data_IF_233109227432
#
_entry.id   IF_233109227432
#
_cell.length_a   1.000
_cell.length_b   1.000
_cell.length_c   1.000
_cell.angle_alpha   90.00
_cell.angle_beta   90.00
_cell.angle_gamma   90.00
#
_symmetry.space_group_name_H-M   'P 1'
#
loop_
_entity.id
_entity.type
_entity.pdbx_description
1 polymer ?
#
# COMPACT_ATOMS: atom_id res chain seq x y z
N UNK A 1 -13.76 -31.66 -16.78
CA UNK A 1 -12.43 -30.98 -16.28
C UNK A 1 -12.79 -29.11 -15.70
N UNK A 2 -12.12 -28.71 -14.93
CA UNK A 2 -12.62 -27.79 -13.68
C UNK A 2 -12.09 -26.34 -14.90
N UNK A 3 -12.42 -25.44 -14.95
CA UNK A 3 -12.12 -24.27 -15.74
C UNK A 3 -11.90 -23.24 -14.65
N UNK A 4 -10.48 -23.25 -14.18
CA UNK A 4 -10.13 -21.98 -13.11
C UNK A 4 -9.03 -20.34 -13.37
N UNK A 5 -9.53 -20.06 -13.00
CA UNK A 5 -8.41 -18.36 -13.19
C UNK A 5 -6.68 -19.11 -12.90
N UNK A 6 -6.26 -18.98 -13.86
CA UNK A 6 -5.27 -18.95 -13.89
C UNK A 6 -3.54 -18.46 -12.79
N UNK A 7 -2.95 -18.75 -12.12
CA UNK A 7 -2.00 -18.30 -11.26
C UNK A 7 -1.58 -16.97 -11.85
N UNK A 8 -1.49 -16.10 -11.08
CA UNK A 8 -1.09 -14.59 -11.56
C UNK A 8 0.65 -14.62 -11.02
N UNK A 9 0.98 -14.45 -12.83
CA UNK A 9 2.48 -14.82 -12.74
C UNK A 9 2.95 -16.19 -12.97
N UNK A 10 1.94 -16.98 -13.85
CA UNK A 10 1.51 -18.17 -13.79
C UNK A 10 2.09 -19.37 -12.98
N UNK A 11 2.58 -20.80 -13.37
CA UNK A 11 3.43 -21.45 -12.66
C UNK A 11 4.56 -21.58 -12.78
N UNK A 12 4.96 -21.61 -11.72
CA UNK A 12 5.99 -21.26 -11.32
C UNK A 12 7.62 -22.10 -12.20
N UNK A 13 8.13 -21.99 -12.62
CA UNK A 13 9.00 -22.71 -13.68
C UNK A 13 10.80 -22.41 -14.29
N UNK A 14 11.29 -23.15 -14.33
CA UNK A 14 12.92 -23.41 -13.87
C UNK A 14 13.37 -21.74 -14.20
N UNK A 15 12.65 -21.17 -15.72
CA UNK A 15 12.99 -19.90 -15.69
C UNK A 15 12.88 -18.80 -14.39
N UNK A 16 11.83 -19.11 -13.65
CA UNK A 16 11.61 -18.20 -12.36
C UNK A 16 12.84 -18.05 -11.77
N UNK A 17 14.15 -18.80 -11.73
CA UNK A 17 14.76 -19.13 -10.51
C UNK A 17 16.05 -17.60 -10.40
N UNK A 18 16.28 -17.19 -11.45
CA UNK A 18 17.23 -16.18 -11.71
C UNK A 18 16.24 -15.23 -11.20
N UNK A 19 15.30 -14.23 -11.55
CA UNK A 19 14.19 -13.39 -11.35
C UNK A 19 14.25 -13.38 -9.77
N UNK A 20 13.50 -14.53 -9.45
CA UNK A 20 13.34 -15.02 -8.23
C UNK A 20 14.56 -14.63 -6.75
N UNK A 21 15.63 -14.91 -7.23
CA UNK A 21 17.34 -14.66 -6.55
C UNK A 21 17.30 -13.10 -6.75
N UNK A 22 16.96 -12.67 -7.51
CA UNK A 22 17.28 -11.22 -7.33
C UNK A 22 16.33 -10.27 -6.88
N UNK A 23 15.02 -10.49 -6.85
CA UNK A 23 14.26 -9.96 -6.25
C UNK A 23 14.52 -10.13 -4.61
N UNK A 24 14.36 -11.28 -4.37
CA UNK A 24 14.62 -11.91 -3.01
C UNK A 24 16.33 -10.94 -2.01
N UNK A 25 16.71 -11.09 -3.01
CA UNK A 25 18.28 -10.05 -2.80
C UNK A 25 17.67 -8.42 -2.73
N UNK A 26 17.23 -8.07 -3.53
CA UNK A 26 16.48 -6.42 -3.86
C UNK A 26 15.65 -6.40 -2.69
N UNK A 27 15.18 -6.68 -2.07
CA UNK A 27 13.92 -6.37 -1.32
C UNK A 27 15.38 -7.13 0.57
N UNK A 28 16.29 -7.87 0.13
CA UNK A 28 17.31 -8.14 1.37
C UNK A 28 18.21 -6.70 1.41
N UNK A 29 18.63 -6.07 0.56
CA UNK A 29 19.08 -4.81 0.55
C UNK A 29 18.07 -3.80 1.16
N UNK A 30 16.69 -3.60 1.41
CA UNK A 30 15.91 -2.63 1.36
C UNK A 30 15.84 -3.09 3.16
N UNK A 31 16.37 -3.83 3.80
CA UNK A 31 16.38 -4.53 5.17
C UNK A 31 17.07 -3.25 6.22
N UNK A 32 17.97 -3.09 5.53
CA UNK A 32 19.47 -1.91 6.55
C UNK A 32 18.51 -0.60 6.54
N UNK A 33 17.86 0.09 5.37
CA UNK A 33 17.24 1.12 5.40
C UNK A 33 15.52 0.98 6.45
N UNK A 34 15.07 -0.35 6.90
CA UNK A 34 14.07 -0.54 7.87
C UNK A 34 14.35 -0.43 8.55
N UNK A 35 15.74 -1.22 9.10
CA UNK A 35 16.03 -1.05 10.45
C UNK A 35 16.98 0.90 10.65
N UNK A 36 17.07 1.20 9.90
CA UNK A 36 17.74 2.36 10.19
C UNK A 36 16.68 3.63 10.66
N UNK A 37 15.39 3.78 9.76
CA UNK A 37 14.20 3.93 9.59
C UNK A 37 13.43 4.01 11.03
N UNK A 38 13.58 2.76 11.52
CA UNK A 38 13.08 2.45 13.11
C UNK A 38 13.76 2.58 13.99
N UNK A 39 14.81 2.79 13.50
CA UNK A 39 15.88 3.20 14.90
C UNK A 39 16.15 4.85 15.58
N UNK A 40 16.23 5.60 14.37
CA UNK A 40 16.59 6.54 14.04
C UNK A 40 15.57 7.84 14.75
N UNK A 41 15.45 8.12 16.07
CA UNK A 41 14.72 9.15 16.45
C UNK A 41 14.02 10.20 15.57
N UNK A 42 14.72 10.26 14.58
CA UNK A 42 14.38 11.57 13.68
C UNK A 42 13.46 11.29 12.67
N UNK A 43 13.20 9.73 12.34
CA UNK A 43 12.56 9.23 11.10
C UNK A 43 11.48 7.92 11.46
N UNK A 44 11.66 7.83 12.43
CA UNK A 44 10.93 6.57 13.34
C UNK A 44 9.39 6.81 13.16
N UNK A 45 8.78 6.33 12.22
CA UNK A 45 7.05 6.41 12.24
C UNK A 45 6.45 5.15 12.48
N UNK A 46 5.56 4.88 13.03
CA UNK A 46 5.06 3.28 13.33
C UNK A 46 3.80 2.96 11.76
N UNK A 47 3.55 4.42 10.94
CA UNK A 47 2.62 4.12 9.53
C UNK A 47 3.95 3.28 8.91
N UNK A 48 4.93 3.25 9.36
CA UNK A 48 6.24 1.79 8.03
C UNK A 48 6.19 0.25 8.62
N UNK A 49 5.25 0.10 9.92
CA UNK A 49 5.22 -0.91 10.13
C UNK A 49 4.77 -2.19 9.57
N UNK A 50 3.94 -1.62 8.74
CA UNK A 50 3.10 -2.61 7.87
C UNK A 50 3.63 -3.25 6.31
N UNK A 51 4.52 -2.01 5.86
CA UNK A 51 5.06 -1.87 4.71
C UNK A 51 6.43 -2.88 5.35
N UNK A 52 6.56 -2.55 6.21
CA UNK A 52 8.24 -3.51 6.96
C UNK A 52 7.80 -4.66 6.92
N UNK A 53 6.87 -5.54 7.61
CA UNK A 53 6.35 -6.62 7.47
C UNK A 53 6.71 -7.49 6.02
N UNK A 54 5.68 -6.35 5.33
CA UNK A 54 5.40 -7.17 3.74
C UNK A 54 6.92 -7.00 3.26
N UNK A 55 8.01 -6.45 3.31
CA UNK A 55 9.21 -6.36 2.51
C UNK A 55 10.03 -7.28 3.46
N UNK A 56 9.76 -7.89 4.35
CA UNK A 56 10.27 -9.48 5.51
C UNK A 56 9.42 -10.49 4.37
N UNK A 57 8.22 -10.37 4.59
CA UNK A 57 7.67 -11.14 3.95
C UNK A 57 8.19 -11.83 2.42
N UNK A 58 8.21 -10.11 1.69
CA UNK A 58 8.70 -10.39 0.09
C UNK A 58 10.15 -11.11 0.00
N UNK A 59 10.88 -11.12 0.93
CA UNK A 59 12.07 -11.81 0.96
C UNK A 59 12.01 -13.49 0.94
N UNK A 60 11.06 -13.87 1.93
CA UNK A 60 10.41 -15.39 2.28
C UNK A 60 9.81 -15.69 1.02
N UNK A 61 8.87 -14.50 0.56
CA UNK A 61 8.23 -15.38 -1.06
C UNK A 61 8.99 -15.56 -2.13
N UNK A 62 9.81 -14.65 -2.42
CA UNK A 62 11.24 -14.98 -3.53
C UNK A 62 12.15 -15.69 -3.19
N UNK A 63 12.25 -16.44 -2.28
CA UNK A 63 12.97 -17.76 -1.40
C UNK A 63 12.40 -18.78 -1.79
N UNK A 64 11.36 -18.63 -1.35
CA UNK A 64 10.16 -20.02 -1.97
C UNK A 64 9.54 -19.72 -2.95
N UNK A 65 9.72 -18.99 -3.91
CA UNK A 65 9.16 -19.03 -4.92
C UNK A 65 10.90 -19.80 -6.06
N UNK A 66 12.10 -19.09 -5.45
CA UNK A 66 13.12 -19.99 -6.23
C UNK A 66 13.39 -20.90 -5.83
N UNK A 67 12.76 -21.73 -4.41
CA UNK A 67 12.81 -22.85 -4.23
C UNK A 67 12.04 -23.70 -5.34
N UNK A 68 10.94 -23.41 -5.74
CA UNK A 68 9.90 -23.46 -6.68
C UNK A 68 10.22 -24.10 -7.84
N UNK A 69 10.96 -23.13 -8.50
CA UNK A 69 11.70 -23.14 -9.58
C UNK A 69 12.25 -24.50 -10.10
N UNK A 70 12.89 -24.99 -8.82
CA UNK A 70 13.81 -26.38 -8.62
C UNK A 70 12.97 -27.89 -8.12
N UNK A 71 12.51 -27.38 -7.80
CA UNK A 71 11.77 -28.77 -7.27
C UNK A 71 10.00 -28.94 -8.02
N UNK A 72 9.71 -30.06 -8.57
CA UNK A 72 8.20 -30.12 -9.31
C UNK A 72 7.59 -30.24 -7.86
N UNK A 73 8.04 -31.23 -7.12
CA UNK A 73 7.08 -31.27 -5.45
C UNK A 73 6.46 -29.53 -5.15
N UNK A 74 7.73 -28.92 -4.86
CA UNK A 74 7.40 -28.21 -4.47
C UNK A 74 6.24 -26.69 -5.71
N UNK A 75 6.70 -27.00 -6.61
CA UNK A 75 6.03 -26.23 -7.93
C UNK A 75 4.67 -26.84 -8.22
N UNK A 76 4.39 -27.62 -7.37
CA UNK A 76 2.54 -28.56 -7.25
C UNK A 76 2.30 -28.46 -6.15
N UNK A 77 2.79 -27.77 -5.26
CA UNK A 77 2.25 -27.42 -3.90
C UNK A 77 1.49 -26.58 -3.49
N UNK A 78 -0.13 -26.80 -3.41
CA UNK A 78 -1.43 -26.49 -2.64
C UNK A 78 -1.11 -25.14 -1.72
N UNK A 79 -0.29 -25.36 -1.04
CA UNK A 79 0.08 -24.89 0.31
C UNK A 79 0.69 -23.88 0.05
N UNK A 80 2.23 -24.27 -1.29
CA UNK A 80 2.37 -22.92 -1.71
C UNK A 80 1.91 -21.90 -2.48
N UNK A 81 1.04 -22.87 -3.91
CA UNK A 81 0.55 -21.83 -4.74
C UNK A 81 -0.66 -20.82 -3.98
N UNK A 82 -1.30 -21.37 -3.06
CA UNK A 82 -2.05 -20.71 -2.60
C UNK A 82 -1.76 -19.24 -1.47
N UNK A 83 -0.29 -19.59 -1.01
CA UNK A 83 -0.05 -18.62 0.16
C UNK A 83 0.52 -17.64 -1.56
N UNK A 84 0.85 -18.05 -2.35
CA UNK A 84 1.36 -17.04 -3.04
C UNK A 84 0.78 -16.20 -4.03
N UNK A 85 -0.36 -16.51 -4.36
CA UNK A 85 -1.41 -16.09 -5.13
C UNK A 85 -2.09 -14.55 -3.86
N UNK A 86 -2.46 -15.26 -2.40
CA UNK A 86 -2.61 -14.94 -1.14
C UNK A 86 -1.57 -13.53 -1.40
N UNK A 87 -0.40 -13.86 -0.98
CA UNK A 87 0.47 -12.54 -1.08
C UNK A 87 0.48 -11.96 -1.76
N UNK A 88 0.21 -12.38 -2.89
CA UNK A 88 0.21 -10.93 -4.24
C UNK A 88 -1.12 -9.87 -4.58
N UNK A 89 -2.02 -11.19 -3.94
CA UNK A 89 -3.44 -10.35 -3.94
C UNK A 89 -4.12 -8.91 -3.07
N UNK A 90 -3.24 -9.18 -1.88
CA UNK A 90 -3.54 -8.41 -0.58
C UNK A 90 -1.88 -7.67 -0.34
N UNK A 91 -1.23 -7.75 -1.33
CA UNK A 91 0.13 -6.89 -0.79
C UNK A 91 0.02 -5.64 -1.41
N UNK A 92 -0.45 -5.33 -2.60
CA UNK A 92 -0.56 -3.51 -3.30
C UNK A 92 -2.17 -2.91 -2.33
N UNK A 93 -2.91 -3.86 -2.35
CA UNK A 93 -3.92 -3.25 -1.20
C UNK A 93 -3.01 -2.58 -0.16
N UNK A 94 -2.07 -3.54 0.81
CA UNK A 94 -1.91 -2.93 2.01
C UNK A 94 -0.99 -1.99 1.80
N UNK A 95 -0.37 -2.06 0.75
CA UNK A 95 0.42 -0.76 0.57
C UNK A 95 -0.03 0.53 0.51
N UNK A 96 -1.11 0.58 -0.26
CA UNK A 96 -2.35 1.98 -0.77
C UNK A 96 -2.98 1.90 -0.01
N UNK A 97 -3.61 1.22 1.39
CA UNK A 97 -4.11 1.27 2.09
C UNK A 97 -3.34 2.35 3.28
N UNK A 98 -1.85 1.70 4.06
CA UNK A 98 -0.59 2.54 4.70
C UNK A 98 -1.04 3.65 4.13
N UNK A 99 -0.27 3.97 2.79
CA UNK A 99 -0.54 5.54 2.12
C UNK A 99 -1.83 6.50 2.39
N UNK A 100 -2.75 6.06 2.87
CA UNK A 100 -3.98 6.80 3.30
C UNK A 100 -3.37 7.47 4.59
N UNK A 101 -3.09 6.60 5.75
CA UNK A 101 -2.20 7.72 6.86
C UNK A 101 -1.61 8.42 6.30
N UNK A 102 -0.60 9.07 5.49
CA UNK A 102 0.59 9.77 5.66
C UNK A 102 -0.52 10.88 4.27
N UNK A 103 -1.09 10.52 3.32
CA UNK A 103 -2.39 11.01 3.21
C UNK A 103 -2.98 12.13 3.86
N UNK A 104 -3.55 11.52 4.93
CA UNK A 104 -3.83 11.80 6.00
C UNK A 104 -3.71 13.33 6.44
N UNK A 105 -2.24 13.17 6.60
CA UNK A 105 -1.52 14.35 7.39
C UNK A 105 -1.10 15.08 6.19
N UNK A 106 -1.06 14.96 4.62
CA UNK A 106 -0.85 15.88 4.11
C UNK A 106 -2.13 17.12 3.77
N UNK A 107 -3.21 15.99 3.80
CA UNK A 107 -4.57 16.75 3.94
C UNK A 107 -4.61 17.63 4.72
N UNK A 108 -4.50 17.41 5.76
CA UNK A 108 -5.25 18.13 7.36
C UNK A 108 -4.18 19.03 7.80
N UNK A 109 -2.81 18.85 7.86
CA UNK A 109 -2.14 20.01 8.10
C UNK A 109 -2.27 21.42 7.82
N UNK A 110 -2.62 21.20 6.38
CA UNK A 110 -2.59 23.21 5.64
C UNK A 110 -3.89 23.54 6.57
N UNK A 111 -4.94 22.33 7.11
CA UNK A 111 -6.21 23.19 7.60
C UNK A 111 -6.03 23.65 8.99
N UNK A 112 -4.57 23.72 9.20
CA UNK A 112 -3.97 24.22 10.86
C UNK A 112 -4.30 26.30 10.53
N UNK A 113 -4.75 27.10 11.33
CA UNK A 113 -4.42 28.15 11.61
C UNK A 113 -3.30 28.38 12.51
N UNK A 114 -3.14 29.66 12.48
CA UNK A 114 -1.27 29.87 12.89
C UNK A 114 -1.68 29.74 14.71
N UNK A 115 -2.79 29.83 15.40
CA UNK A 115 -2.88 29.60 17.13
C UNK A 115 -2.81 28.29 17.15
N UNK A 116 -3.59 26.92 16.05
CA UNK A 116 -3.66 25.99 16.71
C UNK A 116 -2.64 24.97 16.13
N UNK A 117 -1.52 25.73 15.17
CA UNK A 117 -0.54 24.80 14.69
C UNK A 117 0.11 24.03 15.33
N UNK A 118 0.48 24.17 16.40
CA UNK A 118 1.03 23.10 17.29
C UNK A 118 0.63 21.81 17.55
N UNK A 119 -0.87 22.15 17.71
CA UNK A 119 -1.34 20.64 17.79
C UNK A 119 -1.31 19.55 16.61
N UNK A 120 -1.31 19.81 15.64
CA UNK A 120 -1.19 19.58 14.26
C UNK A 120 0.04 18.14 14.41
N UNK A 121 0.10 17.06 13.71
CA UNK A 121 0.86 16.38 13.29
C UNK A 121 2.22 16.96 12.88
N UNK A 122 2.33 18.13 12.46
CA UNK A 122 2.99 18.83 11.55
C UNK A 122 4.05 19.53 12.88
N UNK A 123 3.39 20.38 13.83
CA UNK A 123 3.98 20.84 14.68
C UNK A 123 4.89 20.05 15.78
N UNK A 124 4.53 18.80 15.75
CA UNK A 124 5.44 17.84 16.64
C UNK A 124 6.45 17.29 15.69
N UNK A 125 6.66 17.59 14.14
CA UNK A 125 7.90 17.38 13.41
C UNK A 125 8.50 17.98 13.34
N UNK A 126 9.76 17.65 13.44
CA UNK A 126 10.80 18.91 13.92
C UNK A 126 11.66 18.71 12.56
N UNK A 127 11.58 19.92 11.92
CA UNK A 127 12.15 20.00 10.23
C UNK A 127 11.20 19.46 9.28
N UNK A 128 10.03 19.13 9.55
CA UNK A 128 8.85 18.92 8.50
C UNK A 128 9.32 19.62 7.22
N UNK A 129 8.76 19.10 6.05
CA UNK A 129 8.18 20.07 5.03
C UNK A 129 7.26 20.77 4.48
N UNK A 130 6.26 20.23 5.27
CA UNK A 130 5.03 21.73 6.14
C UNK A 130 5.45 22.67 6.88
N UNK A 131 5.88 23.81 6.63
CA UNK A 131 5.68 25.31 7.41
C UNK A 131 4.63 25.58 7.96
N UNK A 132 4.73 26.45 9.39
CA UNK A 132 3.56 26.93 10.15
C UNK A 132 3.36 27.80 9.14
N UNK A 133 1.64 27.64 9.33
CA UNK A 133 1.20 28.80 8.33
C UNK A 133 1.28 30.72 8.84
N UNK A 134 1.24 31.57 8.05
CA UNK A 134 1.65 32.89 8.34
C UNK A 134 0.72 33.36 9.54
N UNK A 135 1.31 34.04 11.11
CA UNK A 135 0.43 34.54 11.70
C UNK A 135 -0.93 35.22 11.45
N UNK A 136 -1.88 35.35 11.78
CA UNK A 136 -3.10 35.75 11.46
C UNK A 136 -4.07 34.57 10.47
N UNK A 137 -3.09 33.54 9.82
CA UNK A 137 -4.30 32.64 9.39
C UNK A 137 -5.39 32.11 10.08
N UNK A 138 -6.74 31.95 9.54
CA UNK A 138 -7.32 31.63 10.04
C UNK A 138 -7.37 29.62 10.01
N UNK A 139 -8.44 29.24 11.53
CA UNK A 139 -8.27 27.84 11.18
C UNK A 139 -9.23 27.25 10.69
N UNK A 140 -9.44 26.15 10.04
CA UNK A 140 -10.74 25.75 9.47
C UNK A 140 -11.00 24.30 10.00
N UNK A 141 -11.89 24.35 11.06
CA UNK A 141 -12.20 23.24 11.34
C UNK A 141 -13.08 22.22 10.75
N UNK A 142 -14.18 22.40 9.74
CA UNK A 142 -14.78 21.83 9.16
C UNK A 142 -14.41 21.43 7.90
N UNK A 143 -13.57 21.78 7.13
CA UNK A 143 -12.51 21.46 6.38
C UNK A 143 -11.54 19.95 6.57
N UNK A 144 -10.73 20.13 7.76
CA UNK A 144 -10.46 19.29 8.53
C UNK A 144 -11.21 18.19 8.60
N UNK A 145 -12.19 18.25 9.68
CA UNK A 145 -12.91 17.22 9.78
C UNK A 145 -13.71 16.26 8.65
N UNK A 146 -13.95 17.20 7.29
CA UNK A 146 -13.93 16.59 6.10
C UNK A 146 -12.72 15.40 5.49
N UNK A 147 -11.80 16.08 5.76
CA UNK A 147 -10.58 15.10 5.29
C UNK A 147 -10.05 14.02 5.68
N UNK A 148 -10.56 13.98 7.50
CA UNK A 148 -10.87 13.02 7.95
C UNK A 148 -11.25 12.07 7.71
N UNK A 149 -12.60 12.19 7.87
CA UNK A 149 -13.99 11.35 7.56
C UNK A 149 -13.62 10.63 6.29
N UNK A 150 -13.23 11.35 4.80
CA UNK A 150 -12.54 10.85 3.78
C UNK A 150 -12.18 9.63 4.04
N UNK A 151 -10.82 10.05 4.80
CA UNK A 151 -9.60 9.54 4.92
C UNK A 151 -10.20 8.16 5.69
N UNK A 152 -11.00 8.17 6.20
CA UNK A 152 -11.38 7.01 6.98
C UNK A 152 -12.23 6.41 6.34
N UNK A 153 -13.19 6.71 5.51
CA UNK A 153 -14.31 6.27 4.32
C UNK A 153 -12.75 5.51 3.67
N UNK A 154 -11.77 5.87 2.59
CA UNK A 154 -11.18 5.64 2.06
C UNK A 154 -10.68 4.10 2.79
N UNK A 155 -10.44 4.33 4.03
CA UNK A 155 -8.97 3.06 4.94
C UNK A 155 -10.75 2.08 5.05
N UNK A 156 -11.51 2.46 4.66
CA UNK A 156 -12.55 0.93 5.49
C UNK A 156 -13.03 0.37 4.24
N UNK A 157 -13.07 0.95 2.71
CA UNK A 157 -13.00 0.70 1.08
C UNK A 157 -11.88 0.02 1.05
N UNK A 158 -10.52 0.49 1.34
CA UNK A 158 -9.47 -0.15 1.25
C UNK A 158 -9.38 -2.06 2.05
N UNK A 159 -9.96 -1.40 3.01
CA UNK A 159 -10.17 -2.83 3.83
C UNK A 159 -11.02 -3.82 3.55
N UNK A 160 -12.07 -3.40 3.00
CA UNK A 160 -13.01 -4.26 2.75
C UNK A 160 -12.76 -4.90 1.10
N UNK A 161 -12.06 -4.25 0.11
CA UNK A 161 -10.91 -4.68 -0.53
C UNK A 161 -10.00 -5.61 -0.18
N UNK A 162 -9.59 -5.62 0.44
CA UNK A 162 -8.36 -6.70 1.64
C UNK A 162 -9.04 -8.04 1.96
N UNK A 163 -9.84 -7.19 2.21
CA UNK A 163 -11.10 -8.91 2.83
C UNK A 163 -11.46 -9.55 1.49
N UNK A 164 -12.33 -9.08 0.78
CA UNK A 164 -12.13 -9.51 -0.53
C UNK A 164 -11.42 -10.40 -1.16
N UNK A 165 -10.17 -9.94 -1.45
CA UNK A 165 -8.70 -10.57 -2.24
C UNK A 165 -8.17 -11.72 -0.87
N UNK A 166 -8.12 -11.73 0.40
CA UNK A 166 -8.32 -12.48 0.76
C UNK A 166 -8.89 -14.06 1.04
N UNK A 167 -10.32 -13.68 0.48
CA UNK A 167 -11.39 -14.56 0.60
C UNK A 167 -11.12 -15.25 -0.33
N UNK A 168 -11.19 -14.70 -1.29
CA UNK A 168 -10.74 -15.04 -2.95
C UNK A 168 -9.85 -16.02 -3.32
N UNK A 169 -8.32 -15.07 -2.66
CA UNK A 169 -7.06 -16.46 -2.33
C UNK A 169 -6.92 -17.35 -1.88
N UNK A 170 -7.59 -17.16 -0.33
CA UNK A 170 -7.53 -18.30 0.24
C UNK A 170 -7.97 -19.67 0.23
N UNK A 171 -9.00 -19.28 -0.51
CA UNK A 171 -9.90 -20.41 -1.44
C UNK A 171 -9.34 -21.16 -2.61
N UNK A 172 -8.25 -20.75 -2.74
CA UNK A 172 -7.85 -21.25 -4.17
C UNK A 172 -7.93 -22.87 -4.44
N UNK A 173 -7.13 -23.51 -3.36
CA UNK A 173 -6.68 -25.01 -3.47
C UNK A 173 -8.11 -25.28 -4.29
N UNK A 174 -9.13 -24.67 -3.22
CA UNK A 174 -11.23 -25.94 -3.69
C UNK A 174 -11.14 -25.44 -4.64
N UNK A 175 -10.89 -24.68 -5.58
CA UNK A 175 -11.46 -24.33 -7.18
C UNK A 175 -11.07 -25.11 -7.90
N UNK A 176 -10.04 -26.15 -7.91
CA UNK A 176 -9.38 -27.11 -8.76
C UNK A 176 -10.51 -28.32 -8.54
N UNK A 177 -11.57 -28.79 -7.97
CA UNK A 177 -12.28 -29.77 -7.95
C UNK A 177 -14.20 -29.13 -8.20
N UNK A 178 -13.87 -28.34 -8.41
CA UNK A 178 -15.25 -27.54 -8.26
C UNK A 178 -15.45 -26.05 -9.30
N UNK A 179 -16.26 -26.32 -10.21
CA UNK A 179 -16.36 -25.27 -10.98
C UNK A 179 -17.02 -24.06 -10.51
N UNK A 180 -18.21 -24.07 -9.54
CA UNK A 180 -18.94 -22.84 -8.86
C UNK A 180 -17.57 -21.51 -8.34
N UNK A 181 -16.92 -22.83 -7.64
CA UNK A 181 -16.52 -21.85 -6.21
C UNK A 181 -15.12 -21.89 -7.45
N UNK A 182 -14.91 -21.86 -8.61
CA UNK A 182 -13.69 -21.42 -9.35
C UNK A 182 -14.34 -20.27 -10.05
N UNK A 183 -15.43 -20.00 -10.57
CA UNK A 183 -15.95 -19.33 -11.01
C UNK A 183 -16.62 -18.22 -9.73
N UNK A 184 -16.77 -18.12 -8.51
CA UNK A 184 -17.05 -17.49 -7.28
C UNK A 184 -15.56 -16.88 -7.22
N UNK A 185 -14.48 -17.30 -7.04
CA UNK A 185 -13.07 -17.35 -6.41
C UNK A 185 -12.72 -16.01 -7.79
N UNK A 186 -12.77 -16.16 -9.20
CA UNK A 186 -13.03 -15.51 -10.22
C UNK A 186 -13.42 -13.99 -9.82
N UNK A 187 -15.14 -14.08 -9.95
CA UNK A 187 -15.75 -13.00 -9.32
C UNK A 187 -14.83 -12.00 -8.27
N UNK A 188 -14.77 -12.58 -7.30
CA UNK A 188 -14.00 -11.64 -6.24
C UNK A 188 -12.59 -10.86 -6.44
N UNK A 189 -12.22 -12.10 -6.90
CA UNK A 189 -10.74 -11.10 -7.58
C UNK A 189 -11.39 -10.54 -8.59
N UNK A 190 -11.73 -10.02 -9.52
CA UNK A 190 -12.31 -9.27 -10.16
C UNK A 190 -12.58 -7.93 -9.46
N UNK A 191 -13.52 -8.31 -8.34
CA UNK A 191 -14.09 -7.08 -8.08
C UNK A 191 -13.24 -6.60 -7.05
N UNK A 192 -12.52 -7.20 -6.20
CA UNK A 192 -11.31 -6.88 -5.12
C UNK A 192 -10.03 -6.00 -6.31
N UNK A 193 -10.22 -6.52 -7.29
CA UNK A 193 -8.94 -5.49 -8.16
C UNK A 193 -9.61 -4.27 -8.30
N UNK A 194 -10.86 -4.37 -9.38
CA UNK A 194 -11.63 -3.31 -9.98
C UNK A 194 -11.69 -2.23 -8.64
N UNK A 195 -12.13 -2.82 -7.39
CA UNK A 195 -12.36 -1.53 -6.24
C UNK A 195 -11.29 -1.05 -5.88
N UNK A 196 -9.73 -1.70 -5.99
CA UNK A 196 -8.68 -1.24 -5.84
C UNK A 196 -8.34 -0.53 -6.50
N UNK A 197 -8.10 -0.23 -8.43
CA UNK A 197 -8.08 0.70 -9.38
C UNK A 197 -8.92 1.62 -9.06
N UNK A 198 -10.39 1.79 -8.74
CA UNK A 198 -11.34 2.86 -8.61
C UNK A 198 -10.77 3.85 -7.06
N UNK A 199 -10.11 3.12 -6.10
CA UNK A 199 -9.67 3.85 -5.34
C UNK A 199 -8.78 4.70 -5.54
N UNK A 200 -7.60 3.96 -6.12
CA UNK A 200 -6.05 5.15 -6.53
C UNK A 200 -6.78 6.17 -7.02
N UNK A 201 -7.31 5.55 -8.09
CA UNK A 201 -8.00 7.27 -9.03
C UNK A 201 -8.45 8.18 -8.22
N UNK A 202 -9.67 7.64 -7.93
CA UNK A 202 -10.06 8.44 -6.23
C UNK A 202 -8.87 9.16 -4.98
N UNK A 203 -7.73 8.55 -4.53
CA UNK A 203 -7.13 9.22 -3.95
C UNK A 203 -5.85 9.79 -4.45
N UNK A 204 -5.91 9.67 -5.73
CA UNK A 204 -4.86 10.59 -6.80
C UNK A 204 -5.78 11.72 -7.18
N UNK A 205 -7.09 11.82 -7.60
CA UNK A 205 -7.99 12.57 -7.65
C UNK A 205 -8.45 13.99 -6.44
N UNK A 206 -8.42 13.17 -5.36
CA UNK A 206 -8.28 14.04 -4.21
C UNK A 206 -6.85 14.82 -3.84
N UNK A 207 -5.93 14.12 -3.80
CA UNK A 207 -4.43 14.72 -3.55
C UNK A 207 -4.64 15.90 -4.72
N UNK A 208 -4.51 15.26 -6.05
CA UNK A 208 -4.41 16.32 -7.04
C UNK A 208 -5.20 17.46 -6.81
N UNK A 209 -6.84 17.17 -6.57
CA UNK A 209 -7.73 18.66 -6.34
C UNK A 209 -6.97 19.50 -4.90
N UNK A 210 -6.48 18.76 -3.56
CA UNK A 210 -6.08 19.31 -2.96
C UNK A 210 -5.26 20.92 -3.02
N UNK A 211 -3.86 20.00 -3.79
CA UNK A 211 -3.03 20.42 -4.72
C UNK A 211 -3.29 21.95 -5.41
N UNK A 212 -4.62 21.80 -6.22
CA UNK A 212 -4.83 23.38 -6.86
C UNK A 212 -5.98 23.75 -6.46
N UNK A 213 -6.94 23.27 -5.60
CA UNK A 213 -7.79 24.51 -4.91
C UNK A 213 -7.05 25.15 -3.34
N UNK A 214 -6.28 24.63 -2.99
CA UNK A 214 -5.51 25.26 -2.11
C UNK A 214 -3.76 25.66 -2.45
N UNK A 215 -3.89 26.32 -3.07
CA UNK A 215 -2.45 26.24 -3.63
C UNK A 215 -1.36 27.85 -2.34
N UNK A 216 -2.38 28.51 -2.34
CA UNK A 216 -1.83 29.32 -1.12
C UNK A 216 -1.18 28.93 0.06
N UNK A 217 -1.87 27.59 0.53
CA UNK A 217 -1.85 27.15 2.11
C UNK A 217 -0.83 25.70 2.32
N UNK A 218 -0.17 25.81 1.78
CA UNK A 218 0.75 25.16 2.50
C UNK A 218 1.22 23.31 2.03
N UNK A 219 -0.01 22.76 1.04
CA UNK A 219 0.58 21.57 0.88
C UNK A 219 1.46 21.16 0.21
N UNK A 220 2.63 20.61 0.50
CA UNK A 220 3.91 20.31 -0.18
C UNK A 220 3.28 19.29 -1.32
N UNK A 221 3.75 20.17 -2.57
CA UNK A 221 4.11 19.61 -3.52
C UNK A 221 5.09 18.64 -4.15
N UNK A 222 6.16 18.27 -3.50
CA UNK A 222 6.94 17.49 -3.26
C UNK A 222 6.29 15.86 -2.35
N UNK A 223 5.46 16.41 -1.96
CA UNK A 223 4.67 15.14 -0.60
C UNK A 223 3.81 14.65 -1.54
N UNK A 224 3.13 15.30 -2.45
CA UNK A 224 1.88 15.17 -2.97
C UNK A 224 2.33 14.49 -4.46
N UNK A 225 3.23 14.81 -4.77
CA UNK A 225 4.21 14.23 -5.82
C UNK A 225 4.17 12.78 -5.64
N UNK A 226 5.22 12.58 -4.24
CA UNK A 226 5.56 10.94 -3.45
C UNK A 226 4.34 10.46 -3.71
N UNK A 227 3.57 10.83 -2.67
CA UNK A 227 2.04 10.17 -2.85
C UNK A 227 1.41 9.67 -4.02
N UNK A 228 1.10 10.33 -4.70
CA UNK A 228 0.73 10.13 -6.22
C UNK A 228 1.47 9.00 -6.80
N UNK A 229 3.11 9.12 -6.94
CA UNK A 229 3.96 8.57 -7.65
C UNK A 229 3.50 6.73 -6.98
N UNK A 230 3.48 6.67 -5.78
CA UNK A 230 3.50 5.70 -4.86
C UNK A 230 2.05 4.57 -5.52
N UNK A 231 0.69 5.39 -5.38
CA UNK A 231 -0.27 5.15 -5.69
C UNK A 231 -0.69 4.96 -6.89
N UNK A 232 0.09 5.84 -8.12
CA UNK A 232 0.34 4.80 -9.28
C UNK A 232 0.80 3.96 -9.76
N UNK A 233 2.40 3.82 -9.13
CA UNK A 233 2.61 2.60 -8.81
C UNK A 233 1.76 1.30 -8.49
N UNK A 234 0.98 1.61 -7.43
CA UNK A 234 -0.01 0.33 -6.82
C UNK A 234 -1.00 0.34 -7.96
N UNK A 235 -1.20 1.09 -8.72
CA UNK A 235 -2.35 1.46 -9.88
C UNK A 235 -2.34 0.43 -10.90
N UNK A 236 -0.62 0.52 -11.13
CA UNK A 236 -0.27 -0.41 -12.61
C UNK A 236 -0.20 -1.84 -12.24
N UNK A 237 0.03 -2.28 -10.77
CA UNK A 237 -0.34 -3.82 -10.42
C UNK A 237 -1.64 -4.50 -10.38
N UNK A 238 -2.60 -3.32 -9.84
CA UNK A 238 -3.90 -3.69 -10.03
C UNK A 238 -4.56 -3.51 -11.65
N UNK A 239 -4.06 -2.65 -12.33
CA UNK A 239 -4.41 -2.76 -14.00
C UNK A 239 -4.06 -4.06 -14.85
N UNK A 240 -3.02 -3.98 -13.89
CA UNK A 240 -2.03 -5.59 -14.53
C UNK A 240 -2.48 -6.64 -14.33
N UNK A 241 -3.21 -6.57 -12.81
CA UNK A 241 -4.29 -8.12 -12.58
C UNK A 241 -5.24 -8.44 -13.23
N UNK A 242 -6.20 -6.94 -13.85
CA UNK A 242 -7.57 -7.26 -13.86
C UNK A 242 -7.05 -7.63 -15.28
N UNK A 243 -5.78 -7.14 -15.87
CA UNK A 243 -5.63 -7.35 -17.51
C UNK A 243 -5.43 -9.32 -17.71
N UNK A 244 -4.91 -9.80 -17.01
CA UNK A 244 -4.61 -10.77 -16.83
C UNK A 244 -5.68 -11.95 -16.53
N UNK A 245 -6.58 -11.49 -15.92
CA UNK A 245 -7.56 -12.64 -14.90
C UNK A 245 -8.32 -13.29 -15.89
N UNK A 246 -8.47 -12.65 -17.20
CA UNK A 246 -9.70 -13.76 -18.17
C UNK A 246 -8.66 -15.10 -18.55
N UNK A 247 -7.47 -14.84 -18.18
CA UNK A 247 -6.56 -16.05 -18.40
C UNK A 247 -7.60 -17.12 -17.30
N UNK A 248 -7.42 -18.23 -18.08
CA UNK A 248 -8.20 -19.56 -17.25
C UNK A 248 -7.08 -20.83 -17.73
N UNK A 249 -7.39 -21.43 -16.94
CA UNK A 249 -6.58 -22.87 -16.94
C UNK A 249 -7.11 -24.15 -16.68
N UNK A 250 -6.76 -25.68 -17.28
CA UNK A 250 -7.72 -26.50 -16.10
C UNK A 250 -6.77 -27.38 -15.56
N UNK A 251 -5.22 -26.97 -15.31
CA UNK A 251 -4.29 -27.53 -14.95
C UNK A 251 -3.17 -26.84 -14.39
N UNK A 252 -2.61 -27.14 -13.08
CA UNK A 252 -1.17 -26.14 -13.09
C UNK A 252 -0.27 -26.66 -13.65
N UNK A 253 -0.65 -28.37 -14.73
CA UNK A 253 0.84 -28.92 -15.33
C UNK A 253 0.39 -28.67 -16.59
N UNK A 254 -0.34 -27.71 -17.05
CA UNK A 254 -0.72 -27.01 -18.30
C UNK A 254 -0.17 -26.16 -18.47
N UNK A 255 0.62 -26.02 -19.96
CA UNK A 255 1.05 -24.50 -20.44
C UNK A 255 0.27 -23.21 -20.58
N UNK A 256 0.23 -22.40 -20.05
CA UNK A 256 -0.86 -21.59 -20.09
C UNK A 256 -0.39 -20.62 -20.78
N UNK A 257 -0.71 -18.80 -21.05
CA UNK A 257 -0.21 -17.77 -21.93
C UNK A 257 0.94 -16.85 -20.65
N UNK A 258 0.78 -17.22 -19.47
CA UNK A 258 1.23 -16.62 -18.17
C UNK A 258 2.74 -17.19 -18.08
N UNK A 259 3.21 -18.49 -18.81
CA UNK A 259 4.06 -19.43 -18.40
C UNK A 259 5.10 -19.34 -19.62
N UNK A 260 4.41 -18.50 -20.84
CA UNK A 260 5.49 -18.06 -21.76
C UNK A 260 6.61 -16.91 -20.89
N UNK A 261 7.89 -16.77 -21.91
CA UNK A 261 8.83 -16.18 -21.36
C UNK A 261 8.30 -14.77 -21.15
N UNK A 262 7.72 -14.47 -22.34
CA UNK A 262 6.95 -12.75 -22.23
C UNK A 262 5.88 -12.90 -20.99
N UNK A 263 4.83 -13.56 -20.66
CA UNK A 263 4.73 -13.84 -19.45
C UNK A 263 4.84 -13.43 -18.01
N UNK A 264 5.79 -14.26 -18.21
CA UNK A 264 6.88 -13.72 -16.81
C UNK A 264 7.61 -12.09 -16.88
N UNK A 265 8.06 -11.79 -18.04
CA UNK A 265 8.73 -10.77 -18.45
C UNK A 265 7.79 -9.42 -17.77
N UNK A 266 6.41 -9.72 -18.50
CA UNK A 266 5.27 -8.96 -18.13
C UNK A 266 4.51 -8.87 -16.49
N UNK A 267 4.57 -10.40 -15.91
CA UNK A 267 4.66 -10.64 -14.17
C UNK A 267 5.26 -9.48 -13.56
N UNK A 268 7.11 -9.74 -13.69
CA UNK A 268 7.91 -9.40 -13.16
C UNK A 268 8.10 -7.84 -13.42
N UNK A 269 8.19 -7.00 -14.21
CA UNK A 269 7.87 -6.03 -14.91
C UNK A 269 6.45 -5.01 -14.30
N UNK A 270 5.32 -5.91 -14.33
CA UNK A 270 4.05 -4.87 -14.06
C UNK A 270 3.40 -5.22 -12.53
N UNK A 271 4.19 -6.21 -12.03
CA UNK A 271 3.46 -6.23 -10.75
C UNK A 271 4.05 -6.23 -9.73
N UNK A 272 6.21 -6.74 -10.18
CA UNK A 272 7.29 -7.00 -9.06
C UNK A 272 7.66 -5.72 -8.96
N UNK A 273 8.50 -5.19 -10.24
CA UNK A 273 9.15 -3.78 -10.28
C UNK A 273 8.11 -2.41 -9.42
N UNK A 274 6.93 -2.73 -9.83
CA UNK A 274 5.96 -1.14 -9.23
C UNK A 274 6.13 -1.94 -7.57
N UNK A 275 5.88 -2.52 -6.94
CA UNK A 275 5.90 -3.05 -5.60
C UNK A 275 7.42 -2.64 -5.03
N UNK A 276 8.48 -2.96 -5.45
CA UNK A 276 9.89 -2.62 -4.96
C UNK A 276 10.46 -1.61 -5.25
N UNK A 277 9.80 -0.54 -6.26
CA UNK A 277 9.45 0.60 -6.48
C UNK A 277 9.03 1.14 -5.37
N UNK A 278 7.64 1.59 -5.15
CA UNK A 278 7.31 1.68 -4.27
C UNK A 278 7.55 1.50 -3.07
N UNK A 279 8.18 0.48 -2.06
CA UNK A 279 8.71 -0.38 -1.10
C UNK A 279 9.95 0.91 -1.00
N UNK A 280 10.77 0.77 -1.96
CA UNK A 280 12.24 1.66 -1.92
C UNK A 280 12.25 3.07 -1.64
N UNK A 281 10.91 3.70 -2.55
CA UNK A 281 11.04 5.20 -2.15
C UNK A 281 10.09 5.63 -1.13
N UNK A 282 9.51 4.76 -0.17
CA UNK A 282 9.02 4.59 1.19
C UNK A 282 9.74 4.80 2.26
N UNK A 283 10.84 4.18 2.48
CA UNK A 283 12.34 3.56 2.71
C UNK A 283 13.26 4.53 2.33
N UNK A 284 13.50 5.14 1.27
CA UNK A 284 14.51 5.77 0.76
C UNK A 284 13.69 7.67 1.17
N UNK A 285 12.92 8.04 1.08
CA UNK A 285 12.02 9.18 1.86
C UNK A 285 12.02 8.95 3.53
N UNK A 286 12.36 10.32 4.04
CA UNK A 286 11.93 10.34 5.51
C UNK A 286 10.36 10.54 5.60
N UNK A 287 9.80 9.51 5.45
CA UNK A 287 8.02 9.87 5.39
C UNK A 287 7.73 10.75 6.75
N UNK A 288 8.42 10.65 7.72
CA UNK A 288 7.78 11.68 8.59
C UNK A 288 7.72 12.75 8.22
N UNK A 289 9.11 13.09 8.45
CA UNK A 289 9.55 14.80 7.85
C UNK A 289 8.71 15.17 6.34
N UNK A 290 8.63 14.08 5.65
CA UNK A 290 8.02 14.60 3.94
C UNK A 290 6.64 14.93 4.32
N UNK A 291 5.93 14.25 4.92
CA UNK A 291 4.06 14.02 5.23
C UNK A 291 3.72 14.49 6.90
N UNK A 292 4.99 15.18 7.37
CA UNK A 292 4.51 15.88 8.57
C UNK A 292 3.97 14.83 9.76
N UNK A 293 3.93 13.89 9.59
CA UNK A 293 3.17 13.12 10.32
C UNK A 293 3.02 12.86 11.64
N UNK A 294 4.03 13.39 12.30
CA UNK A 294 4.76 12.98 13.47
C UNK A 294 4.67 11.15 13.94
N UNK A 295 5.04 11.01 15.37
CA UNK A 295 5.31 9.48 15.17
C UNK A 295 4.29 8.09 14.87
N UNK A 296 3.33 8.91 14.55
CA UNK A 296 1.90 8.30 14.74
C UNK A 296 1.05 8.10 13.48
N UNK A 297 0.96 9.42 13.13
CA UNK A 297 0.23 10.04 11.97
C UNK A 297 -1.17 10.82 12.71
N UNK A 298 -1.79 11.33 11.76
CA UNK A 298 -3.17 11.45 12.66
C UNK A 298 -4.07 11.00 13.01
N UNK A 299 -4.48 9.92 14.11
CA UNK A 299 -5.35 9.59 14.81
C UNK A 299 -6.58 10.09 15.43
N UNK A 300 -6.61 10.91 15.28
CA UNK A 300 -7.33 12.27 16.30
C UNK A 300 -9.19 12.03 15.47
N UNK A 301 -10.12 11.50 16.10
CA UNK A 301 -11.34 11.74 14.91
C UNK A 301 -11.96 13.73 15.41
N UNK A 302 -11.64 13.69 16.55
CA UNK A 302 -12.25 14.96 17.16
C UNK A 302 -11.37 16.03 17.45
N UNK A 303 -10.84 17.39 17.10
CA UNK A 303 -10.43 18.28 17.90
C UNK A 303 -10.77 18.42 19.20
N UNK A 304 -9.15 18.91 19.83
CA UNK A 304 -9.57 19.04 21.31
C UNK A 304 -10.06 20.50 21.38
N UNK A 305 -10.96 20.31 22.80
CA UNK A 305 -12.09 21.58 22.38
C UNK A 305 -10.71 22.85 23.52
N UNK A 306 -10.70 24.31 22.91
CA UNK A 306 -10.34 25.08 23.97
C UNK A 306 -10.02 24.89 25.19
N UNK A 307 -11.10 24.89 26.11
CA UNK A 307 -10.94 24.49 27.09
C UNK A 307 -10.26 23.37 27.99
N UNK A 308 -10.17 21.98 27.28
CA UNK A 308 -9.34 21.22 27.33
C UNK A 308 -7.94 21.17 27.38
N UNK A 309 -7.86 21.96 26.37
CA UNK A 309 -6.11 22.20 25.92
C UNK A 309 -5.32 22.59 26.89
N UNK A 310 -6.24 24.28 27.43
CA UNK A 310 -5.66 25.07 28.71
C UNK A 310 -6.15 24.63 29.77
N UNK A 311 -6.89 23.52 29.84
CA UNK A 311 -6.65 22.92 31.00
C UNK A 311 -5.60 21.64 31.17
N UNK A 312 -4.85 21.03 30.02
CA UNK A 312 -4.03 20.59 29.99
C UNK A 312 -2.43 21.25 30.96
N UNK A 313 -2.57 22.16 29.66
CA UNK A 313 -1.46 23.08 29.32
C UNK A 313 -1.06 23.99 31.39
N UNK A 314 -2.26 24.08 31.97
CA UNK A 314 -2.38 24.17 33.65
C UNK A 314 -1.29 22.70 34.33
N UNK A 315 -2.03 22.02 33.79
CA UNK A 315 -1.24 20.94 34.60
C UNK A 315 -0.01 20.29 34.36
N UNK A 316 0.72 20.90 33.18
CA UNK A 316 2.26 20.26 32.67
C UNK A 316 3.35 21.76 33.17
N UNK A 317 2.70 22.85 33.57
CA UNK A 317 3.25 24.02 34.18
C UNK A 317 2.97 23.74 35.89
N UNK A 318 2.70 22.59 36.24
CA UNK A 318 2.88 22.46 37.95
C UNK A 318 3.73 21.32 38.04
#
# INVERSE_FOLDING_TARGET
MVNFPAPIGGTVLPSDFAPSILFAVLYGLLLPLVVYRMSARRSRTLLLIGSGLLLIERIVFYALRASQARSDSLRFSNGLVKYMQTSYGVSYIGIASDSIAYVRCLLVNPTFGSENYEESPAGHTKGGVCKPPPVGTPDQPKLRNLFRRLTDLLRYIFLASLIIAIVANSNYTAIFNDQVKADRTASLRYASAALAVAMFFVVIGIITWSVFTYPARSVSRRSAAVAILIILLMAVIAIYRLAVMHIKTTSLTEPNQLDTPAGKAEFYVFHVVPEWIALCLLYAINVRKTFSTGLGGDWRAVDKSKEAADGEKKKEGE
#
